data_IF_761679901240
#
_entry.id   IF_761679901240
#
_cell.length_a   1.000
_cell.length_b   1.000
_cell.length_c   1.000
_cell.angle_alpha   90.00
_cell.angle_beta   90.00
_cell.angle_gamma   90.00
#
_symmetry.space_group_name_H-M   'P 1'
#
loop_
_entity.id
_entity.type
_entity.pdbx_description
1 polymer ?
#
# COMPACT_ATOMS: atom_id res chain seq x y z
N UNK A 1 -25.25 -33.05 -1.25
CA UNK A 1 -26.11 -34.02 -0.20
C UNK A 1 -25.57 -33.79 0.96
N UNK A 2 -24.81 -32.71 1.28
CA UNK A 2 -23.85 -32.01 2.76
C UNK A 2 -24.24 -30.78 3.25
N UNK A 3 -25.17 -30.12 2.47
CA UNK A 3 -25.58 -28.87 3.48
C UNK A 3 -26.93 -28.68 3.85
N UNK A 4 -27.16 -29.47 4.62
CA UNK A 4 -28.46 -30.13 5.41
C UNK A 4 -28.25 -30.15 7.17
N UNK A 5 -26.98 -30.34 7.43
CA UNK A 5 -26.56 -30.42 8.84
C UNK A 5 -26.81 -29.23 9.58
N UNK A 6 -26.07 -28.50 8.66
CA UNK A 6 -25.86 -26.62 9.64
C UNK A 6 -27.23 -25.83 10.05
N UNK A 7 -28.03 -26.30 9.61
CA UNK A 7 -29.39 -25.88 9.83
C UNK A 7 -30.19 -25.75 10.96
N UNK A 8 -29.69 -27.10 11.22
CA UNK A 8 -30.57 -27.75 12.80
C UNK A 8 -29.59 -27.02 14.29
N UNK A 9 -28.72 -26.56 13.79
CA UNK A 9 -28.16 -26.00 15.03
C UNK A 9 -28.23 -24.75 15.56
N UNK A 10 -28.72 -24.03 15.18
CA UNK A 10 -29.50 -22.31 14.97
C UNK A 10 -30.50 -22.45 15.80
N UNK A 11 -31.39 -23.33 15.79
CA UNK A 11 -33.02 -23.34 16.15
C UNK A 11 -32.69 -23.67 17.80
N UNK A 12 -31.56 -24.67 18.64
CA UNK A 12 -31.64 -24.65 19.51
C UNK A 12 -31.41 -24.28 21.11
N UNK A 13 -30.48 -22.87 20.40
CA UNK A 13 -29.56 -22.39 21.51
C UNK A 13 -31.04 -21.10 22.32
N UNK A 14 -31.98 -20.92 22.03
CA UNK A 14 -33.25 -20.06 22.27
C UNK A 14 -33.85 -20.74 24.12
N UNK A 15 -33.74 -21.84 24.19
CA UNK A 15 -34.26 -22.63 25.29
C UNK A 15 -33.57 -23.01 26.05
N UNK A 16 -32.57 -23.23 26.42
CA UNK A 16 -31.90 -24.46 27.23
C UNK A 16 -30.85 -23.73 28.57
N UNK A 17 -31.10 -23.86 30.11
CA UNK A 17 -30.33 -23.60 30.76
C UNK A 17 -28.82 -24.40 31.06
N UNK A 18 -28.47 -24.80 29.88
CA UNK A 18 -27.33 -25.63 29.49
C UNK A 18 -26.11 -24.38 28.97
N UNK A 19 -25.15 -25.08 29.81
CA UNK A 19 -24.03 -23.72 29.48
C UNK A 19 -23.37 -23.89 27.96
N UNK A 20 -22.93 -22.71 27.22
CA UNK A 20 -23.35 -22.75 25.47
C UNK A 20 -21.39 -23.87 25.47
N UNK A 21 -21.95 -24.71 24.21
CA UNK A 21 -20.86 -25.66 23.82
C UNK A 21 -20.19 -25.55 22.72
N UNK A 22 -18.75 -24.90 23.27
CA UNK A 22 -17.55 -25.41 21.57
C UNK A 22 -17.95 -26.05 21.05
N UNK A 23 -18.06 -25.51 19.83
CA UNK A 23 -18.59 -26.52 18.01
C UNK A 23 -17.23 -27.03 18.27
N UNK A 24 -16.44 -28.51 17.83
CA UNK A 24 -15.52 -29.02 17.56
C UNK A 24 -14.97 -28.41 15.97
N UNK A 25 -14.07 -28.23 16.11
CA UNK A 25 -13.44 -27.09 14.28
C UNK A 25 -12.21 -28.07 14.12
N UNK A 26 -11.79 -28.95 12.37
CA UNK A 26 -11.05 -29.27 12.26
C UNK A 26 -9.96 -28.35 11.96
N UNK A 27 -8.86 -28.18 12.45
CA UNK A 27 -7.63 -27.29 12.29
C UNK A 27 -6.28 -27.52 11.84
N UNK A 28 -6.42 -29.06 10.99
CA UNK A 28 -5.36 -29.92 10.63
C UNK A 28 -4.85 -29.49 9.14
N UNK A 29 -5.83 -28.46 8.57
CA UNK A 29 -5.75 -28.51 7.38
C UNK A 29 -5.13 -26.91 7.53
N UNK A 30 -4.95 -26.34 8.49
CA UNK A 30 -4.86 -24.66 8.93
C UNK A 30 -3.00 -24.77 8.89
N UNK A 31 -2.62 -23.43 8.42
CA UNK A 31 -1.07 -23.41 9.12
C UNK A 31 -0.86 -23.20 10.74
N UNK A 32 0.54 -24.04 11.55
CA UNK A 32 0.42 -24.08 11.92
C UNK A 32 0.50 -23.37 13.16
N UNK A 33 0.76 -21.67 13.00
CA UNK A 33 0.51 -20.99 13.65
C UNK A 33 -1.05 -20.41 13.46
N UNK A 34 -1.62 -20.99 12.71
CA UNK A 34 -3.14 -19.99 12.33
C UNK A 34 -3.45 -21.31 13.68
N UNK A 35 -3.76 -22.45 13.54
CA UNK A 35 -4.20 -23.45 14.09
C UNK A 35 -4.16 -23.80 15.78
N UNK A 36 -2.70 -23.33 16.14
CA UNK A 36 -2.34 -22.94 17.31
C UNK A 36 -3.00 -21.64 18.16
N UNK A 37 -3.16 -20.53 17.29
CA UNK A 37 -3.93 -19.57 17.75
C UNK A 37 -5.44 -19.92 18.21
N UNK A 38 -5.74 -20.70 17.02
CA UNK A 38 -7.41 -20.94 17.32
C UNK A 38 -7.59 -22.18 18.33
N UNK A 39 -6.82 -22.67 18.41
CA UNK A 39 -6.99 -23.41 19.89
C UNK A 39 -6.32 -23.28 21.17
N UNK A 40 -5.93 -22.01 21.18
CA UNK A 40 -5.51 -21.23 22.63
C UNK A 40 -6.66 -20.62 22.49
N UNK A 41 -7.33 -19.96 21.98
CA UNK A 41 -8.63 -19.11 21.91
C UNK A 41 -9.64 -20.53 21.93
N UNK A 42 -9.87 -21.76 22.22
CA UNK A 42 -10.55 -22.21 22.33
C UNK A 42 -10.41 -23.16 23.17
N UNK A 43 -9.54 -23.34 23.99
CA UNK A 43 -9.16 -24.08 25.29
C UNK A 43 -9.70 -22.88 26.30
N UNK A 44 -9.45 -21.23 26.26
CA UNK A 44 -10.18 -20.46 26.95
C UNK A 44 -11.23 -20.74 27.04
N UNK A 45 -12.11 -20.60 26.17
CA UNK A 45 -13.40 -21.02 26.62
C UNK A 45 -14.15 -22.03 27.14
N UNK A 46 -13.10 -23.51 26.48
CA UNK A 46 -13.25 -24.66 26.99
C UNK A 46 -13.41 -24.58 28.45
N UNK A 47 -12.29 -23.44 29.07
CA UNK A 47 -12.06 -23.30 30.74
C UNK A 47 -12.98 -22.70 31.19
N UNK A 48 -14.19 -22.09 30.80
CA UNK A 48 -14.84 -21.38 31.30
C UNK A 48 -15.56 -20.48 29.75
N UNK A 49 -16.66 -21.40 29.76
CA UNK A 49 -18.27 -21.24 28.68
C UNK A 49 -18.69 -20.26 29.00
N UNK A 50 -19.02 -19.62 30.37
CA UNK A 50 -19.40 -18.64 30.12
C UNK A 50 -19.15 -17.47 30.48
N UNK A 51 -17.57 -17.34 30.02
CA UNK A 51 -17.12 -16.32 30.06
C UNK A 51 -17.01 -15.42 28.52
N UNK A 52 -18.17 -14.31 28.81
CA UNK A 52 -18.05 -13.60 27.47
C UNK A 52 -16.47 -13.21 26.83
N UNK A 53 -15.79 -12.39 27.59
CA UNK A 53 -14.23 -12.67 27.39
C UNK A 53 -13.90 -13.40 26.36
N UNK A 54 -13.63 -14.30 26.93
CA UNK A 54 -13.46 -15.53 26.14
C UNK A 54 -14.05 -16.08 24.35
N UNK A 55 -15.04 -15.72 24.95
CA UNK A 55 -15.52 -15.71 23.56
C UNK A 55 -15.87 -15.07 22.72
N UNK A 56 -15.86 -13.77 22.70
CA UNK A 56 -15.31 -12.65 22.17
C UNK A 56 -14.30 -12.80 21.64
N UNK A 57 -12.93 -13.15 22.57
CA UNK A 57 -11.68 -13.53 21.82
C UNK A 57 -11.17 -14.69 21.31
N UNK A 58 -12.21 -15.36 21.00
CA UNK A 58 -12.22 -16.90 20.20
C UNK A 58 -13.18 -16.22 18.62
N UNK A 59 -13.92 -15.64 18.68
CA UNK A 59 -14.82 -15.16 17.75
C UNK A 59 -13.80 -14.11 16.95
N UNK A 60 -13.30 -13.19 17.14
CA UNK A 60 -12.21 -12.65 16.94
C UNK A 60 -10.85 -12.87 16.41
N UNK A 61 -10.11 -13.97 16.93
CA UNK A 61 -9.29 -15.40 16.70
C UNK A 61 -10.01 -15.52 15.17
N UNK A 62 -10.91 -16.19 15.06
CA UNK A 62 -11.95 -16.92 13.94
C UNK A 62 -12.15 -16.35 12.95
N UNK A 63 -12.85 -14.69 13.26
CA UNK A 63 -12.74 -13.80 12.14
C UNK A 63 -11.79 -13.26 11.65
N UNK A 64 -10.64 -13.46 12.29
CA UNK A 64 -8.99 -13.07 11.52
C UNK A 64 -8.82 -13.92 10.74
N UNK A 65 -9.07 -15.27 10.57
CA UNK A 65 -8.65 -16.12 9.98
C UNK A 65 -9.95 -16.81 8.84
N UNK A 66 -11.06 -15.43 8.68
CA UNK A 66 -11.24 -16.26 7.45
C UNK A 66 -12.80 -16.81 8.00
N UNK A 67 -12.87 -17.60 9.10
CA UNK A 67 -13.61 -18.35 9.75
C UNK A 67 -14.96 -17.94 10.60
N UNK A 68 -15.70 -17.15 9.27
CA UNK A 68 -16.75 -16.40 9.56
C UNK A 68 -18.08 -16.78 9.71
N UNK A 69 -18.31 -17.66 9.83
CA UNK A 69 -19.61 -18.79 10.25
C UNK A 69 -19.05 -19.09 11.69
N UNK A 70 -17.93 -19.83 11.54
CA UNK A 70 -17.94 -20.05 13.41
C UNK A 70 -17.05 -18.49 14.21
N UNK A 71 -17.17 -17.60 13.44
CA UNK A 71 -16.91 -16.43 14.52
C UNK A 71 -18.87 -15.79 14.91
N UNK A 72 -19.23 -16.15 13.72
CA UNK A 72 -20.73 -15.35 14.03
C UNK A 72 -21.37 -15.94 15.27
N UNK A 73 -20.77 -17.49 15.07
CA UNK A 73 -21.55 -18.53 16.21
C UNK A 73 -20.99 -18.10 17.35
N UNK A 74 -19.74 -17.73 17.72
CA UNK A 74 -18.77 -17.38 18.63
C UNK A 74 -19.81 -15.98 19.11
N UNK A 75 -19.76 -15.17 18.44
CA UNK A 75 -20.31 -13.71 18.42
C UNK A 75 -21.87 -13.60 19.12
N UNK A 76 -22.30 -14.80 18.57
CA UNK A 76 -23.85 -15.20 19.01
C UNK A 76 -24.27 -15.63 20.06
N UNK A 77 -22.84 -17.09 21.22
CA UNK A 77 -22.71 -16.80 22.16
C UNK A 77 -22.35 -15.66 22.85
N UNK A 78 -21.33 -15.08 22.55
CA UNK A 78 -21.01 -13.63 23.34
C UNK A 78 -22.24 -12.71 23.53
N UNK A 79 -23.32 -12.62 22.92
CA UNK A 79 -24.65 -11.48 22.92
C UNK A 79 -25.54 -12.32 23.73
N UNK A 80 -25.71 -13.73 23.88
CA UNK A 80 -26.51 -14.23 24.69
C UNK A 80 -25.69 -14.12 26.12
N UNK A 81 -24.63 -13.97 26.73
CA UNK A 81 -23.52 -14.19 27.83
C UNK A 81 -24.01 -12.57 28.48
N UNK A 82 -23.58 -11.13 27.61
CA UNK A 82 -23.37 -9.76 27.84
C UNK A 82 -23.52 -9.03 26.20
N UNK A 83 -23.62 -7.40 26.46
CA UNK A 83 -23.72 -6.60 25.85
C UNK A 83 -22.57 -6.57 25.17
N UNK A 84 -22.57 -6.15 23.68
CA UNK A 84 -21.36 -5.85 22.77
C UNK A 84 -20.47 -4.62 23.53
N UNK A 85 -19.63 -4.41 23.66
CA UNK A 85 -18.18 -3.37 23.77
C UNK A 85 -18.79 -2.19 21.91
N UNK A 86 -18.66 -1.10 22.39
CA UNK A 86 -18.46 -0.55 20.66
C UNK A 86 -17.68 -1.08 20.13
N UNK A 87 -15.86 -1.68 20.00
CA UNK A 87 -15.33 -2.51 19.24
C UNK A 87 -15.80 -4.15 19.22
N UNK A 88 -16.68 -4.63 19.95
CA UNK A 88 -16.96 -5.87 19.39
C UNK A 88 -18.50 -5.70 18.21
N UNK A 89 -19.37 -4.40 18.46
CA UNK A 89 -20.25 -4.30 17.76
C UNK A 89 -19.47 -4.12 16.29
N UNK A 90 -18.69 -3.65 15.95
CA UNK A 90 -17.81 -3.21 15.32
C UNK A 90 -17.66 -3.94 14.56
N UNK A 91 -16.85 -4.90 15.00
CA UNK A 91 -15.97 -6.49 14.67
C UNK A 91 -17.79 -7.60 13.83
N UNK A 92 -18.38 -7.76 14.80
CA UNK A 92 -19.60 -8.44 14.47
C UNK A 92 -20.47 -7.98 13.46
N UNK A 93 -20.16 -6.39 13.45
CA UNK A 93 -21.42 -5.81 11.85
C UNK A 93 -20.12 -6.68 10.55
N UNK A 94 -19.04 -6.12 10.80
CA UNK A 94 -18.05 -6.96 10.00
C UNK A 94 -18.40 -8.72 9.54
N UNK A 95 -18.25 -9.05 10.38
CA UNK A 95 -18.95 -10.60 10.46
C UNK A 95 -19.88 -10.64 9.56
N UNK A 96 -20.76 -10.38 9.87
CA UNK A 96 -22.29 -10.20 9.35
C UNK A 96 -21.61 -9.53 7.67
N UNK A 97 -21.34 -8.50 7.35
CA UNK A 97 -21.16 -7.93 6.59
C UNK A 97 -20.54 -9.37 5.44
N UNK A 98 -18.93 -9.53 5.54
CA UNK A 98 -18.55 -10.86 5.00
C UNK A 98 -19.15 -12.37 5.17
N UNK A 99 -20.56 -12.32 5.47
CA UNK A 99 -21.32 -13.35 5.48
C UNK A 99 -22.29 -13.13 4.69
N UNK A 100 -22.30 -11.87 3.93
CA UNK A 100 -23.66 -11.32 3.33
C UNK A 100 -24.90 -11.96 4.02
N UNK A 101 -24.89 -12.06 5.50
CA UNK A 101 -26.14 -12.25 5.70
C UNK A 101 -26.18 -11.07 7.33
N UNK A 102 -27.87 -10.83 7.67
CA UNK A 102 -28.17 -9.83 8.69
C UNK A 102 -27.73 -10.55 9.89
N UNK A 103 -27.79 -9.71 10.55
CA UNK A 103 -27.55 -10.59 12.10
C UNK A 103 -28.33 -9.42 13.36
N UNK A 104 -29.92 -9.05 13.32
CA UNK A 104 -30.43 -8.47 13.51
C UNK A 104 -30.22 -7.90 15.04
N UNK A 105 -29.84 -8.78 15.89
CA UNK A 105 -29.22 -8.40 17.36
C UNK A 105 -28.36 -7.71 17.37
N UNK A 106 -27.08 -7.53 16.15
CA UNK A 106 -26.18 -6.51 16.10
C UNK A 106 -26.65 -4.75 15.87
N UNK A 107 -27.82 -4.32 14.83
CA UNK A 107 -28.41 -3.80 14.88
C UNK A 107 -28.95 -3.18 15.93
N UNK A 108 -29.52 -3.93 16.89
CA UNK A 108 -30.15 -3.51 18.38
C UNK A 108 -28.87 -3.29 19.33
N UNK A 109 -27.99 -3.83 19.34
CA UNK A 109 -26.76 -3.68 20.28
C UNK A 109 -25.75 -2.24 19.56
N UNK A 110 -25.77 -2.09 18.27
CA UNK A 110 -25.34 -1.16 18.28
C UNK A 110 -26.18 0.52 18.42
N UNK A 111 -27.64 0.09 17.84
CA UNK A 111 -28.53 1.26 18.91
C UNK A 111 -28.81 1.65 19.72
N UNK A 112 -28.60 0.56 20.54
CA UNK A 112 -28.42 0.71 22.18
C UNK A 112 -27.24 1.78 22.53
N UNK A 113 -26.16 0.98 22.12
CA UNK A 113 -24.55 1.64 22.51
C UNK A 113 -24.77 3.07 22.28
N UNK A 114 -25.51 3.51 20.88
CA UNK A 114 -25.50 4.95 20.31
C UNK A 114 -26.50 5.76 20.45
N UNK A 115 -27.89 5.09 21.51
CA UNK A 115 -28.91 5.48 22.37
C UNK A 115 -27.52 5.94 23.76
N UNK A 116 -26.66 5.24 24.25
CA UNK A 116 -25.94 6.07 25.66
C UNK A 116 -24.73 6.61 24.85
N UNK A 117 -23.81 6.72 23.49
CA UNK A 117 -23.00 6.96 23.55
C UNK A 117 -23.15 7.68 22.17
N UNK A 118 -23.95 8.97 21.60
CA UNK A 118 -24.36 9.71 20.54
C UNK A 118 -23.29 9.82 19.67
N UNK A 119 -22.39 10.06 20.22
CA UNK A 119 -21.24 10.62 19.64
C UNK A 119 -19.99 9.59 19.40
N UNK A 120 -19.96 8.25 19.30
CA UNK A 120 -19.28 7.44 19.34
C UNK A 120 -18.78 7.39 17.27
N UNK A 121 -17.85 7.69 17.36
CA UNK A 121 -17.31 8.69 15.79
C UNK A 121 -17.16 7.06 14.87
N UNK A 122 -16.26 6.28 15.60
CA UNK A 122 -15.77 4.77 14.76
C UNK A 122 -17.65 3.58 14.75
N UNK A 123 -18.13 4.34 15.93
CA UNK A 123 -18.94 2.97 15.75
C UNK A 123 -20.20 3.40 14.30
N UNK A 124 -20.80 4.79 14.77
CA UNK A 124 -21.41 5.56 13.28
C UNK A 124 -21.05 5.11 12.32
N UNK A 125 -19.30 5.57 12.06
CA UNK A 125 -18.82 5.36 10.68
C UNK A 125 -18.73 3.89 10.36
N UNK A 126 -18.23 3.59 11.07
CA UNK A 126 -18.62 1.59 10.40
C UNK A 126 -20.02 1.52 9.90
N UNK A 127 -21.26 1.61 11.03
CA UNK A 127 -22.42 1.42 10.81
C UNK A 127 -23.09 2.31 9.59
N UNK A 128 -22.69 3.51 9.10
CA UNK A 128 -23.05 4.05 7.84
C UNK A 128 -22.21 3.75 6.91
N UNK A 129 -21.23 3.09 6.89
CA UNK A 129 -20.23 2.20 5.91
C UNK A 129 -21.23 1.38 5.28
N UNK A 130 -21.53 0.62 6.17
CA UNK A 130 -22.13 -0.77 5.93
C UNK A 130 -23.95 -0.42 5.51
N UNK A 131 -24.48 0.74 5.77
CA UNK A 131 -25.63 0.91 5.29
C UNK A 131 -25.25 1.57 3.85
N UNK A 132 -24.33 2.51 3.75
CA UNK A 132 -23.68 2.56 2.07
C UNK A 132 -23.59 1.45 1.20
N UNK A 133 -23.14 -0.08 1.82
CA UNK A 133 -22.76 -0.85 0.93
C UNK A 133 -24.49 -1.59 0.59
N UNK A 134 -24.99 -1.53 1.50
CA UNK A 134 -26.39 -1.81 1.92
C UNK A 134 -27.71 -1.35 0.66
N UNK A 135 -27.17 -0.13 0.24
CA UNK A 135 -27.99 0.83 -0.01
C UNK A 135 -29.12 1.62 0.59
N UNK A 136 -28.85 1.70 2.01
CA UNK A 136 -29.62 2.59 2.68
C UNK A 136 -28.74 3.87 2.75
N UNK A 137 -29.20 4.72 1.92
CA UNK A 137 -28.29 6.00 1.48
C UNK A 137 -28.86 7.19 2.66
N UNK A 138 -30.13 7.13 3.05
CA UNK A 138 -30.06 8.10 4.01
C UNK A 138 -29.38 7.86 5.76
N UNK A 139 -29.92 6.89 5.94
CA UNK A 139 -28.91 6.30 6.85
C UNK A 139 -27.57 6.32 7.08
N UNK A 140 -27.35 5.71 6.42
CA UNK A 140 -25.45 6.03 5.76
C UNK A 140 -25.24 7.48 5.84
N UNK A 141 -25.85 8.53 5.13
CA UNK A 141 -25.87 9.86 5.69
C UNK A 141 -26.00 10.32 6.67
N UNK A 142 -27.16 9.82 7.82
CA UNK A 142 -27.15 10.58 8.99
C UNK A 142 -25.75 10.42 10.18
N UNK A 143 -25.38 8.99 10.00
CA UNK A 143 -24.16 8.58 10.81
C UNK A 143 -23.25 8.89 10.41
N UNK A 144 -22.87 9.13 9.48
CA UNK A 144 -21.27 10.15 8.48
C UNK A 144 -21.44 11.11 8.85
N UNK A 145 -22.52 12.14 8.76
CA UNK A 145 -22.44 13.36 8.89
C UNK A 145 -22.80 13.66 10.23
N UNK A 146 -22.59 12.83 11.46
CA UNK A 146 -22.73 13.02 12.73
C UNK A 146 -20.94 12.58 13.20
N UNK A 147 -20.21 11.05 12.47
CA UNK A 147 -18.92 10.81 12.14
C UNK A 147 -18.25 12.13 11.80
N UNK A 148 -18.49 12.84 11.11
CA UNK A 148 -17.52 14.54 10.23
C UNK A 148 -17.53 15.17 11.30
N UNK A 149 -18.59 15.28 11.87
CA UNK A 149 -18.69 16.63 12.84
C UNK A 149 -18.16 16.37 13.96
N UNK A 150 -17.94 14.67 14.66
CA UNK A 150 -16.75 14.79 15.67
C UNK A 150 -15.56 14.72 14.93
N UNK A 151 -14.98 14.47 14.27
CA UNK A 151 -13.86 14.05 13.39
C UNK A 151 -14.20 14.21 11.72
N UNK A 152 -13.32 15.27 11.58
CA UNK A 152 -13.13 15.20 10.34
C UNK A 152 -11.60 14.21 9.66
N UNK A 153 -11.75 13.07 9.54
CA UNK A 153 -10.85 12.29 9.46
C UNK A 153 -11.30 11.84 8.27
N UNK A 154 -10.13 11.50 7.27
CA UNK A 154 -10.09 11.08 5.49
C UNK A 154 -11.08 10.05 4.97
N UNK A 155 -11.11 9.02 6.20
CA UNK A 155 -11.65 7.48 5.57
C UNK A 155 -13.20 8.11 6.07
N UNK A 156 -13.76 9.06 6.97
CA UNK A 156 -15.05 9.41 7.29
C UNK A 156 -15.70 10.30 5.97
N UNK A 157 -14.48 11.46 5.73
CA UNK A 157 -15.09 12.34 4.62
C UNK A 157 -15.49 11.30 3.23
N UNK A 158 -14.38 10.17 2.90
CA UNK A 158 -14.43 9.59 1.78
C UNK A 158 -15.56 9.02 2.01
N UNK A 159 -16.03 8.14 3.00
CA UNK A 159 -17.56 7.27 3.04
C UNK A 159 -18.76 8.51 2.79
N UNK A 160 -19.04 9.60 3.62
CA UNK A 160 -19.69 10.79 2.94
C UNK A 160 -19.74 10.99 1.58
N UNK A 161 -18.57 11.69 1.25
CA UNK A 161 -18.83 11.69 -0.17
C UNK A 161 -18.95 11.00 -1.15
N UNK A 162 -19.04 9.70 -1.11
CA UNK A 162 -19.40 8.41 -1.89
C UNK A 162 -21.03 8.06 -1.36
N UNK A 163 -21.18 8.37 -0.40
CA UNK A 163 -23.06 8.67 0.03
C UNK A 163 -23.59 9.58 -0.69
N UNK A 164 -22.90 10.61 -0.39
CA UNK A 164 -23.72 11.72 -1.38
C UNK A 164 -23.70 11.67 -3.20
N UNK A 165 -22.65 11.37 -3.64
CA UNK A 165 -22.16 10.93 -4.84
C UNK A 165 -23.57 10.49 -5.27
N UNK A 166 -23.60 9.33 -4.53
CA UNK A 166 -24.59 8.10 -4.91
C UNK A 166 -26.19 8.61 -4.84
N UNK A 167 -26.44 9.29 -4.06
CA UNK A 167 -27.21 10.69 -4.17
C UNK A 167 -27.62 11.45 -5.34
N UNK A 168 -26.89 11.83 -5.77
CA UNK A 168 -26.32 12.50 -7.02
C UNK A 168 -25.89 14.04 -6.69
N UNK A 169 -25.85 14.36 -5.60
CA UNK A 169 -24.85 15.81 -5.29
C UNK A 169 -23.43 15.67 -5.49
N UNK A 170 -23.17 15.11 -6.44
CA UNK A 170 -21.37 15.65 -7.06
C UNK A 170 -20.80 17.02 -6.80
N UNK A 171 -21.43 18.21 -6.15
CA UNK A 171 -20.77 19.46 -5.90
C UNK A 171 -20.24 19.18 -4.13
N UNK A 172 -21.27 18.28 -3.46
CA UNK A 172 -20.76 18.57 -2.18
C UNK A 172 -19.53 17.21 -2.14
N UNK A 173 -19.78 16.58 -3.08
CA UNK A 173 -18.86 14.95 -3.14
C UNK A 173 -17.79 15.53 -3.45
N UNK A 174 -17.50 16.20 -4.25
CA UNK A 174 -16.26 17.00 -4.71
C UNK A 174 -15.60 17.69 -3.23
N UNK A 175 -15.96 19.17 -2.54
CA UNK A 175 -15.78 19.03 -1.43
C UNK A 175 -14.98 18.42 -0.71
N UNK A 176 -16.09 17.40 0.29
CA UNK A 176 -15.66 16.26 0.48
C UNK A 176 -14.30 15.91 0.57
N UNK A 177 -13.84 15.49 -1.10
CA UNK A 177 -12.44 14.50 -1.46
C UNK A 177 -11.64 15.28 -1.40
N UNK A 178 -11.89 16.31 -1.65
CA UNK A 178 -10.61 17.82 -1.92
C UNK A 178 -10.27 18.13 -0.80
N UNK A 179 -11.02 17.99 0.21
CA UNK A 179 -10.53 17.94 1.92
C UNK A 179 -9.96 16.56 2.24
N UNK A 180 -10.63 15.13 2.03
CA UNK A 180 -9.83 14.38 2.17
C UNK A 180 -8.78 14.39 1.47
N UNK A 181 -8.63 14.38 0.28
CA UNK A 181 -7.11 14.89 -0.13
C UNK A 181 -6.08 15.29 0.38
N UNK A 182 -6.37 16.71 0.73
CA UNK A 182 -5.59 17.54 1.67
C UNK A 182 -4.91 17.22 2.85
N UNK A 183 -5.96 15.87 3.38
CA UNK A 183 -5.11 15.44 4.45
C UNK A 183 -4.52 14.04 4.18
N UNK A 184 -5.10 13.28 3.02
CA UNK A 184 -4.18 12.20 2.57
C UNK A 184 -4.14 12.30 1.75
N UNK A 185 -3.01 13.04 0.87
CA UNK A 185 -2.26 13.00 -0.19
C UNK A 185 -2.38 11.60 -1.01
N UNK A 186 -2.45 11.21 -1.85
CA UNK A 186 -1.97 9.77 -2.74
C UNK A 186 -2.43 8.81 -2.31
N UNK A 187 -3.92 8.98 -1.40
CA UNK A 187 -4.86 7.72 -1.32
C UNK A 187 -5.49 7.25 -3.01
N UNK A 188 -5.35 6.13 -3.10
CA UNK A 188 -5.94 5.51 -4.16
C UNK A 188 -7.90 5.72 -4.49
N UNK A 189 -8.13 5.30 -3.00
CA UNK A 189 -9.78 5.57 -2.98
C UNK A 189 -10.45 6.68 -2.95
N UNK A 190 -9.96 7.40 -2.19
CA UNK A 190 -9.66 9.09 -2.68
C UNK A 190 -9.53 9.82 -4.48
N UNK A 191 -8.39 9.19 -5.03
CA UNK A 191 -8.22 9.90 -6.45
C UNK A 191 -9.12 9.00 -7.42
N UNK A 192 -9.42 7.34 -6.88
CA UNK A 192 -10.56 6.91 -7.54
C UNK A 192 -12.30 7.38 -7.72
N UNK A 193 -12.13 7.77 -6.79
CA UNK A 193 -13.92 8.33 -6.59
C UNK A 193 -13.61 10.06 -6.84
N UNK A 194 -12.52 10.94 -6.71
CA UNK A 194 -12.79 11.88 -7.42
C UNK A 194 -13.07 11.81 -8.72
N UNK A 195 -12.79 10.75 -10.26
CA UNK A 195 -12.63 10.77 -11.64
C UNK A 195 -14.57 10.87 -11.67
N UNK A 196 -14.77 10.04 -11.10
CA UNK A 196 -16.48 9.79 -11.10
C UNK A 196 -17.06 11.17 -11.06
N UNK A 197 -16.90 11.99 -10.22
CA UNK A 197 -17.36 13.15 -9.81
C UNK A 197 -17.08 14.12 -10.24
N UNK A 198 -16.01 14.51 -11.20
CA UNK A 198 -15.72 15.29 -12.09
C UNK A 198 -16.25 15.24 -13.40
N UNK A 199 -16.28 13.98 -13.88
CA UNK A 199 -17.12 13.70 -14.90
C UNK A 199 -18.74 14.23 -15.13
N UNK A 200 -19.41 13.87 -13.33
CA UNK A 200 -20.84 14.44 -13.66
C UNK A 200 -21.01 15.76 -13.03
N UNK A 201 -19.69 16.69 -13.15
CA UNK A 201 -19.76 18.18 -12.65
C UNK A 201 -19.23 18.85 -14.41
N UNK A 202 -19.09 17.97 -15.23
CA UNK A 202 -18.74 17.78 -16.56
C UNK A 202 -17.10 18.74 -16.25
N UNK A 203 -16.48 18.72 -15.82
CA UNK A 203 -15.21 18.66 -15.48
C UNK A 203 -14.25 17.68 -16.18
N UNK A 204 -14.29 17.62 -17.57
CA UNK A 204 -13.62 15.95 -18.15
C UNK A 204 -12.39 15.99 -18.40
N UNK A 205 -11.29 17.20 -18.16
CA UNK A 205 -9.88 17.28 -18.09
C UNK A 205 -9.34 17.51 -16.73
N UNK A 206 -10.10 17.38 -15.68
CA UNK A 206 -9.78 16.82 -14.13
C UNK A 206 -9.93 15.44 -14.17
N UNK A 207 -11.09 14.41 -14.49
CA UNK A 207 -11.28 13.50 -14.23
C UNK A 207 -10.39 12.48 -15.46
N UNK A 208 -9.71 13.44 -16.28
CA UNK A 208 -8.65 12.52 -16.84
C UNK A 208 -7.40 12.57 -16.41
N UNK A 209 -7.26 13.73 -16.29
CA UNK A 209 -5.81 13.65 -14.85
C UNK A 209 -5.89 13.16 -13.70
N UNK A 210 -7.01 12.77 -13.19
CA UNK A 210 -7.24 11.91 -12.26
C UNK A 210 -7.15 10.46 -12.57
N UNK A 211 -7.63 9.85 -13.68
CA UNK A 211 -7.60 8.28 -14.12
C UNK A 211 -5.89 7.99 -14.44
N UNK A 212 -5.33 9.15 -15.14
CA UNK A 212 -3.91 9.14 -15.78
C UNK A 212 -3.00 9.43 -14.65
N UNK A 213 -2.99 9.74 -13.06
CA UNK A 213 -2.38 9.73 -11.98
C UNK A 213 -1.81 8.26 -11.67
N UNK A 214 -0.81 7.55 -11.85
CA UNK A 214 -0.34 6.37 -11.11
C UNK A 214 -0.42 6.02 -9.81
N UNK A 215 -1.75 5.19 -9.37
CA UNK A 215 -2.17 5.27 -7.84
C UNK A 215 -0.93 4.32 -7.24
N UNK A 216 0.26 5.53 -6.56
CA UNK A 216 0.97 4.89 -5.69
C UNK A 216 1.20 5.63 -4.11
N UNK A 217 -0.12 5.26 -3.06
CA UNK A 217 -0.15 5.19 -2.60
C UNK A 217 -0.41 4.13 -1.30
N UNK A 218 -0.32 3.96 0.40
CA UNK A 218 -0.73 3.54 1.36
C UNK A 218 -2.01 3.62 0.85
N UNK A 219 -2.62 2.41 0.88
CA UNK A 219 -4.19 1.73 0.74
C UNK A 219 -4.65 1.56 2.11
N UNK A 220 -6.00 2.69 2.25
CA UNK A 220 -6.57 2.47 3.15
C UNK A 220 -6.41 3.28 4.68
N UNK A 221 -6.95 4.43 4.53
CA UNK A 221 -7.02 5.01 6.11
C UNK A 221 -7.88 3.98 6.92
N UNK A 222 -7.30 3.50 7.76
CA UNK A 222 -7.53 2.72 8.63
C UNK A 222 -8.44 3.41 9.65
N UNK A 223 -9.57 3.82 10.55
CA UNK A 223 -9.73 4.36 11.06
C UNK A 223 -10.35 3.37 12.53
N UNK A 224 -10.41 2.33 12.65
CA UNK A 224 -10.90 1.83 13.77
C UNK A 224 -10.05 0.82 14.68
N UNK A 225 -9.83 0.89 15.69
CA UNK A 225 -8.80 0.40 16.82
C UNK A 225 -9.20 -1.63 16.74
N UNK A 226 -10.59 -1.85 16.53
CA UNK A 226 -11.01 -3.32 16.86
C UNK A 226 -10.77 -3.78 15.87
N UNK A 227 -11.16 -2.88 14.39
CA UNK A 227 -10.11 -3.68 13.08
C UNK A 227 -9.29 -3.86 13.27
N UNK A 228 -8.06 -2.97 13.55
CA UNK A 228 -6.45 -3.11 13.60
C UNK A 228 -6.36 -3.70 14.95
N UNK A 229 -7.07 -3.95 15.80
CA UNK A 229 -7.06 -5.33 16.85
C UNK A 229 -7.27 -6.48 16.40
N UNK A 230 -7.83 -6.77 15.89
CA UNK A 230 -8.42 -8.16 15.20
C UNK A 230 -7.23 -8.79 13.67
N UNK A 231 -7.10 -7.37 13.28
CA UNK A 231 -5.97 -7.84 11.73
C UNK A 231 -4.54 -7.91 12.42
N UNK A 232 -3.77 -7.61 13.70
CA UNK A 232 -2.85 -8.34 14.65
C UNK A 232 -3.12 -9.67 14.96
N UNK A 233 -4.74 -9.81 15.32
CA UNK A 233 -4.56 -11.27 15.54
C UNK A 233 -3.93 -12.10 14.59
N UNK A 234 -4.56 -11.90 13.37
CA UNK A 234 -4.31 -12.85 12.13
C UNK A 234 -2.28 -13.29 11.74
N UNK A 235 -2.51 -14.01 12.27
CA UNK A 235 -0.70 -15.14 11.93
C UNK A 235 -0.55 -15.87 11.08
N UNK A 236 -1.69 -15.58 9.89
CA UNK A 236 -1.08 -16.46 8.83
C UNK A 236 -0.17 -15.80 8.07
N UNK A 237 0.54 -16.46 6.88
CA UNK A 237 1.23 -16.36 6.37
C UNK A 237 0.66 -15.19 5.32
N UNK A 238 -0.76 -15.49 4.82
CA UNK A 238 -1.33 -14.40 3.96
C UNK A 238 -1.52 -12.99 4.77
N UNK A 239 -1.70 -13.35 5.65
CA UNK A 239 -1.50 -11.50 6.86
C UNK A 239 -0.87 -11.13 6.96
N UNK A 240 0.39 -12.01 7.07
CA UNK A 240 1.86 -11.53 7.26
C UNK A 240 1.79 -10.66 6.35
N UNK A 241 2.11 -11.39 4.65
CA UNK A 241 2.20 -11.17 3.50
C UNK A 241 1.45 -9.52 3.15
N UNK A 242 0.43 -9.72 3.39
CA UNK A 242 -0.01 -8.19 3.15
C UNK A 242 0.23 -7.17 4.09
N UNK A 243 0.51 -7.75 5.48
CA UNK A 243 1.30 -6.62 6.15
C UNK A 243 2.57 -5.85 5.58
N UNK A 244 3.47 -7.42 5.18
CA UNK A 244 4.82 -6.64 4.40
C UNK A 244 4.42 -6.43 3.64
N UNK A 245 3.80 -6.36 2.75
CA UNK A 245 3.18 -5.52 1.26
C UNK A 245 3.39 -3.95 1.27
N UNK A 246 2.25 -3.98 2.91
CA UNK A 246 1.75 -2.48 3.24
C UNK A 246 3.32 -1.42 3.58
N UNK A 247 3.92 -2.29 4.65
CA UNK A 247 4.96 -1.57 5.09
C UNK A 247 5.71 -1.42 4.04
N UNK A 248 5.96 -2.18 3.28
CA UNK A 248 7.16 -2.29 1.62
C UNK A 248 6.71 -1.20 1.22
N UNK A 249 5.45 -0.55 1.16
CA UNK A 249 5.09 0.01 -0.11
C UNK A 249 5.17 1.71 0.53
N UNK A 250 5.09 2.00 1.89
CA UNK A 250 5.45 2.78 2.66
C UNK A 250 6.94 2.95 2.72
N UNK A 251 7.54 2.33 2.56
CA UNK A 251 8.96 2.10 2.34
C UNK A 251 9.49 1.69 4.17
N UNK A 252 8.81 1.45 4.83
CA UNK A 252 8.93 0.85 6.31
C UNK A 252 9.75 -0.38 6.34
N UNK A 253 11.17 -0.76 6.03
CA UNK A 253 11.82 -1.52 5.48
C UNK A 253 11.87 -2.41 6.99
N UNK A 254 12.27 -1.68 8.22
CA UNK A 254 11.75 -2.28 9.08
C UNK A 254 11.02 -3.32 9.36
N UNK A 255 9.36 -2.37 9.69
CA UNK A 255 8.63 -3.21 10.04
C UNK A 255 7.92 -4.77 8.66
N UNK A 256 8.26 -3.94 7.40
CA UNK A 256 8.15 -5.44 6.82
C UNK A 256 8.72 -6.33 6.92
N UNK A 257 10.29 -6.33 7.43
CA UNK A 257 11.07 -7.19 7.63
C UNK A 257 10.68 -7.99 8.63
N UNK A 258 9.90 -7.26 9.87
CA UNK A 258 9.66 -8.18 10.93
C UNK A 258 8.35 -9.08 10.15
N UNK A 259 7.84 -8.97 9.35
CA UNK A 259 6.75 -9.74 8.67
C UNK A 259 7.02 -10.79 7.76
N UNK A 260 8.34 -10.17 6.89
CA UNK A 260 8.83 -11.08 6.17
C UNK A 260 9.68 -12.20 6.97
N UNK A 261 10.22 -11.67 7.92
CA UNK A 261 10.96 -12.86 9.14
C UNK A 261 9.74 -14.18 8.96
N UNK A 262 8.54 -13.49 9.82
CA UNK A 262 7.50 -14.51 9.99
C UNK A 262 6.75 -15.78 9.12
N UNK A 263 7.10 -14.99 8.00
CA UNK A 263 6.42 -15.59 6.86
C UNK A 263 7.73 -17.14 6.55
N UNK A 264 9.08 -16.67 6.42
CA UNK A 264 9.71 -17.40 6.39
C UNK A 264 10.13 -18.37 7.23
N UNK A 265 9.83 -17.76 8.74
CA UNK A 265 9.91 -18.99 10.05
C UNK A 265 9.00 -20.15 9.58
N UNK A 266 7.98 -19.87 8.70
CA UNK A 266 6.83 -21.03 8.29
C UNK A 266 7.05 -21.47 7.05
N UNK A 267 7.64 -20.95 5.84
CA UNK A 267 7.98 -21.40 5.07
C UNK A 267 9.21 -20.56 4.13
N UNK A 268 10.70 -21.40 4.72
CA UNK A 268 11.34 -20.68 4.84
C UNK A 268 12.23 -20.60 3.37
N UNK A 269 11.48 -21.18 2.21
CA UNK A 269 11.92 -21.57 1.01
C UNK A 269 10.62 -20.67 -0.08
N UNK A 270 10.21 -19.63 0.46
CA UNK A 270 9.12 -18.49 0.09
C UNK A 270 10.21 -17.76 -0.59
N UNK A 271 10.34 -18.03 -2.39
CA UNK A 271 10.75 -16.88 -3.14
C UNK A 271 10.45 -15.55 -3.01
N UNK A 272 9.46 -15.59 -3.40
CA UNK A 272 8.96 -13.99 -3.16
C UNK A 272 8.99 -13.12 -2.15
N UNK A 273 8.87 -14.08 -0.70
CA UNK A 273 9.07 -13.17 0.60
C UNK A 273 10.55 -13.30 0.49
N UNK A 274 11.26 -13.95 0.35
CA UNK A 274 13.12 -13.59 0.05
C UNK A 274 13.49 -12.56 -0.84
N UNK A 275 12.93 -12.12 -1.79
CA UNK A 275 12.64 -11.23 -2.85
C UNK A 275 12.83 -10.07 -2.17
N UNK A 276 11.51 -10.02 -1.15
CA UNK A 276 10.93 -8.77 -0.81
C UNK A 276 12.05 -8.33 0.44
N UNK A 277 12.73 -9.24 1.02
CA UNK A 277 13.32 -9.19 2.58
C UNK A 277 14.73 -8.96 1.74
N UNK A 278 15.14 -9.16 0.63
CA UNK A 278 16.48 -9.24 0.21
C UNK A 278 16.36 -7.52 -0.53
N UNK A 279 15.02 -6.90 -0.60
CA UNK A 279 15.18 -5.40 -1.11
C UNK A 279 15.09 -4.81 0.19
N UNK A 280 14.18 -5.13 0.84
CA UNK A 280 14.19 -4.40 2.91
C UNK A 280 15.57 -4.43 3.04
N UNK A 281 16.33 -5.61 2.88
CA UNK A 281 18.44 -5.69 3.65
C UNK A 281 19.02 -5.04 2.49
N UNK A 282 19.19 -4.09 0.87
CA UNK A 282 19.79 -3.51 0.16
C UNK A 282 18.95 -2.03 0.37
N UNK A 283 17.65 -1.60 0.78
CA UNK A 283 17.46 -0.44 1.06
C UNK A 283 17.96 0.05 2.80
N UNK A 284 18.29 -0.81 3.63
CA UNK A 284 18.90 -0.79 4.76
C UNK A 284 20.51 -0.96 5.31
N UNK A 285 20.81 -1.00 3.67
CA UNK A 285 22.51 -1.00 3.19
C UNK A 285 23.14 -2.89 3.51
N UNK A 286 22.22 -3.91 3.84
CA UNK A 286 22.88 -4.60 4.72
C UNK A 286 23.08 -5.56 3.18
N UNK A 287 23.88 -5.11 2.87
CA UNK A 287 24.40 -5.85 1.00
C UNK A 287 24.52 -7.20 1.33
N UNK A 288 25.09 -8.02 2.08
CA UNK A 288 25.30 -9.20 2.48
C UNK A 288 24.15 -10.03 2.37
N UNK A 289 23.48 -9.82 3.24
CA UNK A 289 22.17 -10.37 3.46
C UNK A 289 21.17 -10.21 2.36
N UNK A 290 21.11 -8.92 1.51
CA UNK A 290 20.59 -8.94 0.52
C UNK A 290 20.59 -9.72 -0.57
N UNK A 291 22.05 -9.99 -0.83
CA UNK A 291 22.44 -11.05 -1.81
C UNK A 291 22.24 -12.36 -1.77
N UNK A 292 22.40 -12.93 -0.16
CA UNK A 292 21.66 -14.48 0.07
C UNK A 292 20.81 -14.32 -0.21
N UNK A 293 19.44 -13.42 0.09
CA UNK A 293 18.47 -13.69 0.14
C UNK A 293 17.80 -13.76 -1.57
N UNK A 294 18.42 -12.52 -2.24
CA UNK A 294 18.33 -12.83 -4.01
C UNK A 294 18.49 -13.78 -4.17
N UNK A 295 19.45 -14.77 -4.21
CA UNK A 295 20.21 -15.82 -4.72
C UNK A 295 19.49 -17.05 -4.51
N UNK A 296 18.99 -17.31 -2.89
CA UNK A 296 18.15 -18.16 -2.16
C UNK A 296 16.89 -17.77 -3.49
N UNK A 297 16.58 -16.85 -3.18
CA UNK A 297 14.77 -16.40 -4.20
C UNK A 297 15.10 -17.14 -5.58
N UNK A 298 16.20 -16.59 -6.15
CA UNK A 298 16.44 -17.31 -7.62
C UNK A 298 16.49 -19.07 -7.78
N UNK A 299 16.89 -19.55 -6.77
CA UNK A 299 17.16 -20.73 -6.55
C UNK A 299 15.81 -21.36 -6.43
N UNK A 300 14.77 -21.04 -5.69
CA UNK A 300 13.49 -21.64 -6.01
C UNK A 300 12.73 -20.82 -6.61
N UNK A 301 12.71 -19.65 -7.04
CA UNK A 301 12.16 -19.44 -8.82
C UNK A 301 12.88 -18.47 -9.10
N UNK A 302 13.49 -18.93 -10.10
CA UNK A 302 14.14 -18.07 -11.57
C UNK A 302 13.39 -17.09 -12.55
N UNK A 303 12.22 -17.23 -12.19
CA UNK A 303 11.10 -15.80 -13.00
C UNK A 303 11.25 -15.00 -12.09
N UNK A 304 11.58 -14.80 -10.74
CA UNK A 304 11.42 -13.56 -10.17
C UNK A 304 12.69 -12.34 -10.45
N UNK A 305 11.82 -11.19 -11.12
CA UNK A 305 12.11 -10.07 -12.01
C UNK A 305 12.74 -9.20 -10.71
N UNK A 306 12.30 -8.96 -9.78
CA UNK A 306 12.49 -8.68 -8.28
C UNK A 306 13.51 -9.01 -7.86
N UNK A 307 13.91 -10.01 -7.69
CA UNK A 307 14.99 -10.87 -7.16
C UNK A 307 16.38 -10.43 -8.24
N UNK A 308 16.43 -10.44 -9.47
CA UNK A 308 17.30 -10.14 -10.37
C UNK A 308 17.52 -8.39 -10.72
N UNK A 309 16.65 -7.92 -10.51
CA UNK A 309 16.85 -6.67 -10.18
C UNK A 309 17.44 -6.18 -9.13
N UNK A 310 17.54 -7.12 -7.75
CA UNK A 310 18.33 -6.82 -6.62
C UNK A 310 19.83 -7.29 -6.86
N UNK A 311 20.01 -8.26 -7.41
CA UNK A 311 21.28 -8.40 -7.88
C UNK A 311 21.83 -7.51 -8.75
N UNK A 312 21.56 -7.40 -10.09
CA UNK A 312 21.51 -5.85 -10.99
C UNK A 312 22.44 -4.85 -9.94
N UNK A 313 21.33 -4.41 -8.74
CA UNK A 313 21.79 -3.04 -8.41
C UNK A 313 23.03 -3.45 -7.44
N UNK A 314 22.98 -4.94 -6.38
CA UNK A 314 24.01 -5.25 -5.73
C UNK A 314 25.40 -5.01 -6.87
N UNK A 315 25.41 -5.73 -7.73
CA UNK A 315 26.64 -5.86 -8.96
C UNK A 315 27.11 -4.64 -9.23
N UNK A 316 26.25 -3.50 -9.41
CA UNK A 316 26.16 -2.04 -9.79
C UNK A 316 27.32 -1.24 -8.59
N UNK A 317 26.64 -1.75 -7.72
CA UNK A 317 27.31 -0.83 -6.34
C UNK A 317 28.40 -1.20 -6.12
N UNK A 318 28.48 -2.77 -6.55
CA UNK A 318 30.00 -3.53 -5.92
C UNK A 318 31.07 -3.07 -7.22
N UNK A 319 30.82 -2.50 -8.40
CA UNK A 319 31.63 -2.43 -9.19
C UNK A 319 31.78 -3.59 -10.55
N UNK A 320 30.97 -4.09 -10.59
CA UNK A 320 30.58 -5.27 -11.16
C UNK A 320 29.75 -5.40 -12.21
N UNK A 321 30.13 -3.94 -13.55
CA UNK A 321 28.74 -3.37 -14.27
C UNK A 321 28.57 -4.47 -15.44
N UNK A 322 29.30 -5.74 -15.78
CA UNK A 322 28.85 -6.51 -16.50
C UNK A 322 27.66 -7.53 -15.94
N UNK A 323 27.89 -8.06 -14.48
CA UNK A 323 27.06 -8.56 -14.10
C UNK A 323 25.64 -8.22 -13.65
N UNK A 324 25.97 -6.75 -13.44
CA UNK A 324 25.04 -6.14 -13.38
C UNK A 324 23.76 -6.00 -14.67
N UNK A 325 24.41 -6.20 -15.86
CA UNK A 325 24.11 -6.02 -17.46
C UNK A 325 22.87 -7.24 -17.44
N UNK A 326 23.89 -8.66 -17.03
CA UNK A 326 22.85 -9.81 -17.08
C UNK A 326 22.06 -9.88 -16.40
N UNK A 327 21.86 -9.43 -14.73
CA UNK A 327 20.78 -9.47 -14.18
C UNK A 327 19.94 -8.55 -14.51
N UNK A 328 20.44 -7.11 -15.02
CA UNK A 328 18.91 -6.26 -15.06
C UNK A 328 18.34 -6.87 -16.21
N UNK A 329 18.89 -7.24 -17.87
CA UNK A 329 18.58 -7.49 -18.78
C UNK A 329 17.78 -8.84 -18.58
N UNK A 330 17.77 -9.56 -17.75
CA UNK A 330 17.23 -10.37 -17.01
C UNK A 330 15.52 -10.49 -16.48
N UNK A 331 15.74 -8.74 -15.56
CA UNK A 331 14.59 -8.61 -14.71
C UNK A 331 13.68 -7.68 -16.05
N UNK A 332 14.16 -7.49 -17.02
CA UNK A 332 13.36 -6.77 -17.66
C UNK A 332 12.61 -7.79 -19.04
N UNK A 333 13.52 -8.72 -19.13
CA UNK A 333 12.82 -9.87 -19.80
C UNK A 333 11.53 -10.47 -19.07
N UNK A 334 11.73 -10.26 -17.49
CA UNK A 334 10.66 -10.99 -16.70
C UNK A 334 9.46 -10.19 -16.43
N UNK A 335 9.66 -8.93 -16.67
CA UNK A 335 8.77 -7.93 -16.45
C UNK A 335 9.42 -6.68 -16.83
N UNK A 336 9.30 -6.37 -18.24
CA UNK A 336 8.86 -5.49 -19.57
C UNK A 336 8.81 -3.92 -19.03
N UNK A 337 7.96 -4.07 -17.84
CA UNK A 337 7.37 -2.51 -17.05
C UNK A 337 7.89 -2.39 -16.13
N UNK A 338 9.26 -2.89 -15.33
CA UNK A 338 9.59 -2.45 -14.55
C UNK A 338 10.42 -1.19 -14.75
N UNK A 339 10.24 0.01 -14.37
CA UNK A 339 10.68 0.99 -14.21
C UNK A 339 12.22 1.93 -13.63
N UNK A 340 12.30 0.30 -12.75
CA UNK A 340 13.60 0.78 -12.20
C UNK A 340 14.07 0.14 -13.15
N UNK A 341 14.22 -1.69 -13.54
CA UNK A 341 15.45 -2.04 -14.38
C UNK A 341 15.78 -1.23 -15.58
N UNK A 342 14.46 -0.49 -15.94
CA UNK A 342 14.73 0.01 -17.01
C UNK A 342 15.53 1.17 -17.15
N UNK A 343 15.40 2.22 -15.84
CA UNK A 343 15.98 2.93 -15.40
C UNK A 343 17.79 2.53 -15.06
N UNK A 344 18.19 1.28 -14.24
CA UNK A 344 18.96 0.77 -13.95
C UNK A 344 20.55 0.38 -15.45
N UNK A 345 19.27 -0.38 -16.29
CA UNK A 345 20.11 -0.73 -17.27
C UNK A 345 21.31 -0.52 -18.23
N UNK A 346 20.78 0.62 -18.54
CA UNK A 346 21.15 2.06 -19.56
C UNK A 346 22.47 2.30 -19.08
N UNK A 347 22.81 2.67 -17.65
CA UNK A 347 23.56 2.79 -16.93
C UNK A 347 24.63 1.66 -16.49
N UNK A 348 24.33 0.72 -16.30
CA UNK A 348 24.67 -0.56 -16.02
C UNK A 348 25.97 -0.93 -17.46
N UNK A 349 25.47 -1.09 -18.57
CA UNK A 349 25.66 -1.06 -19.90
C UNK A 349 27.02 0.05 -19.80
N UNK A 350 26.69 1.25 -20.24
CA UNK A 350 27.62 2.59 -20.32
C UNK A 350 28.84 2.25 -18.82
N UNK A 351 28.80 1.76 -17.42
CA UNK A 351 29.66 1.65 -16.99
C UNK A 351 30.35 0.36 -17.60
N UNK A 352 29.55 -0.91 -17.97
CA UNK A 352 30.53 -2.05 -19.08
C UNK A 352 31.16 -1.41 -20.06
N UNK A 353 31.20 -0.46 -20.86
CA UNK A 353 31.90 0.09 -21.98
C UNK A 353 31.01 0.05 -23.27
N UNK A 354 29.95 -0.94 -23.31
CA UNK A 354 29.01 -0.93 -24.24
C UNK A 354 27.86 0.07 -24.03
N UNK A 355 28.29 1.38 -24.93
CA UNK A 355 28.18 2.95 -25.07
C UNK A 355 27.02 2.74 -26.03
N UNK A 356 26.54 2.23 -27.18
CA UNK A 356 25.91 1.74 -28.26
C UNK A 356 24.85 1.03 -27.69
N UNK A 357 24.79 0.00 -26.95
CA UNK A 357 23.48 -0.87 -26.41
C UNK A 357 22.91 0.12 -25.30
N UNK A 358 23.99 1.22 -24.84
CA UNK A 358 23.23 2.15 -23.37
C UNK A 358 22.31 3.20 -23.64
N UNK A 359 22.84 3.72 -24.94
CA UNK A 359 22.09 4.48 -26.09
C UNK A 359 20.86 4.06 -26.03
N UNK A 360 20.61 3.16 -26.68
CA UNK A 360 19.41 2.02 -27.34
C UNK A 360 18.54 2.05 -26.25
N UNK A 361 19.25 1.19 -24.79
CA UNK A 361 18.26 1.39 -24.04
C UNK A 361 17.77 2.37 -23.04
N UNK A 362 18.75 3.60 -23.07
CA UNK A 362 18.21 4.98 -22.66
C UNK A 362 16.89 5.38 -23.17
N UNK A 363 17.27 5.57 -24.62
CA UNK A 363 15.87 6.02 -25.50
C UNK A 363 14.46 5.19 -25.74
N UNK A 364 14.60 3.96 -25.24
CA UNK A 364 13.63 2.86 -24.99
C UNK A 364 13.16 3.23 -23.53
N UNK A 365 14.20 3.31 -22.29
CA UNK A 365 13.28 3.31 -21.50
C UNK A 365 12.62 5.07 -21.17
N UNK A 366 13.31 6.03 -22.12
CA UNK A 366 13.10 6.90 -22.52
C UNK A 366 11.41 7.47 -22.87
N UNK A 367 11.30 6.64 -23.97
CA UNK A 367 10.38 6.65 -24.93
C UNK A 367 8.98 6.31 -24.13
N UNK A 368 9.30 4.99 -23.44
CA UNK A 368 8.32 4.48 -22.55
C UNK A 368 7.88 5.37 -21.06
N UNK A 369 8.98 6.03 -20.61
CA UNK A 369 8.77 6.69 -19.17
C UNK A 369 9.23 7.99 -19.48
N UNK A 370 8.31 9.15 -20.88
CA UNK A 370 8.84 10.27 -21.00
C UNK A 370 9.12 11.58 -19.99
N UNK A 371 8.33 11.05 -18.65
CA UNK A 371 8.14 11.67 -17.94
C UNK A 371 8.85 11.53 -16.45
N UNK A 372 9.82 10.43 -16.59
CA UNK A 372 10.98 9.79 -15.41
C UNK A 372 11.97 10.59 -15.45
N UNK A 373 12.35 11.58 -14.37
CA UNK A 373 13.30 12.58 -14.45
C UNK A 373 14.36 12.13 -13.29
N UNK A 374 13.80 11.03 -12.94
CA UNK A 374 15.19 10.10 -12.00
C UNK A 374 15.82 9.47 -13.64
N UNK A 375 15.43 8.82 -14.11
CA UNK A 375 16.31 7.77 -15.08
C UNK A 375 16.48 8.77 -15.86
N UNK A 376 16.23 9.91 -16.52
CA UNK A 376 17.47 11.37 -17.30
C UNK A 376 18.46 11.61 -16.45
N UNK A 377 18.27 11.96 -14.92
CA UNK A 377 18.79 12.25 -14.01
C UNK A 377 20.25 11.25 -14.03
N UNK A 378 20.08 9.73 -13.80
CA UNK A 378 21.04 8.91 -13.68
C UNK A 378 21.64 9.28 -15.17
N UNK A 379 21.25 9.02 -16.03
CA UNK A 379 21.61 8.98 -17.23
C UNK A 379 23.05 10.12 -17.34
N UNK A 380 22.55 11.43 -17.38
CA UNK A 380 23.21 12.79 -17.03
C UNK A 380 24.39 12.33 -16.70
N UNK A 381 24.31 11.96 -15.28
CA UNK A 381 25.46 11.57 -14.40
C UNK A 381 26.14 10.81 -14.92
N UNK A 382 25.59 9.64 -15.44
CA UNK A 382 26.38 8.53 -15.95
C UNK A 382 27.49 9.10 -17.22
N UNK A 383 26.88 9.93 -17.81
CA UNK A 383 27.85 9.96 -19.33
C UNK A 383 28.65 11.52 -18.62
N UNK A 384 28.31 12.24 -17.73
CA UNK A 384 29.58 13.24 -17.32
C UNK A 384 30.61 12.26 -16.63
N UNK A 385 30.40 11.26 -15.71
CA UNK A 385 31.19 10.46 -15.41
C UNK A 385 31.94 9.97 -16.10
N UNK A 386 31.50 9.91 -17.19
CA UNK A 386 32.83 8.79 -18.21
C UNK A 386 33.44 9.76 -19.28
N UNK A 387 33.13 11.05 -19.08
CA UNK A 387 33.29 12.42 -19.79
C UNK A 387 32.97 12.44 -20.95
N UNK A 388 31.63 12.19 -21.13
CA UNK A 388 30.98 12.20 -22.19
C UNK A 388 29.96 13.36 -21.73
N UNK A 389 30.67 14.62 -21.77
CA UNK A 389 29.28 15.98 -21.50
C UNK A 389 28.78 16.39 -22.00
N UNK A 390 29.07 16.07 -23.85
CA UNK A 390 28.80 16.77 -25.30
C UNK A 390 26.85 16.06 -25.14
N UNK A 391 27.30 14.51 -25.48
CA UNK A 391 26.11 13.85 -25.25
C UNK A 391 25.13 14.00 -23.99
N UNK A 392 25.80 14.30 -22.89
CA UNK A 392 24.90 14.68 -21.38
C UNK A 392 24.13 15.39 -22.20
N UNK A 393 24.60 16.76 -22.53
CA UNK A 393 24.03 18.10 -22.87
C UNK A 393 23.17 18.13 -23.82
N UNK A 394 23.38 17.06 -25.09
CA UNK A 394 21.98 17.03 -25.97
C UNK A 394 20.95 15.77 -25.22
N UNK A 395 21.11 15.33 -24.37
CA UNK A 395 20.09 13.87 -23.75
C UNK A 395 19.26 15.32 -22.84
N UNK A 396 20.11 16.17 -22.50
CA UNK A 396 19.55 16.47 -20.91
C UNK A 396 18.39 18.04 -22.01
N UNK A 397 19.09 18.34 -23.11
CA UNK A 397 18.30 19.29 -24.08
C UNK A 397 16.89 18.78 -24.23
N UNK A 398 17.33 17.45 -25.28
CA UNK A 398 15.66 16.52 -25.34
C UNK A 398 14.91 16.42 -24.40
N UNK A 399 15.42 16.05 -23.52
CA UNK A 399 14.61 15.69 -22.10
C UNK A 399 14.03 16.81 -21.62
N UNK A 400 14.37 17.88 -21.33
CA UNK A 400 13.62 19.37 -21.15
C UNK A 400 12.71 19.80 -22.36
N UNK A 401 12.40 18.80 -23.46
CA UNK A 401 11.56 18.94 -24.60
C UNK A 401 9.86 18.32 -24.02
N UNK A 402 10.03 16.92 -23.52
CA UNK A 402 8.97 16.33 -22.60
C UNK A 402 8.66 16.90 -21.13
N UNK A 403 10.21 17.10 -20.59
CA UNK A 403 9.93 17.57 -18.98
C UNK A 403 9.50 19.40 -18.32
N UNK A 404 9.45 19.73 -19.69
CA UNK A 404 10.05 21.58 -19.53
C UNK A 404 10.63 22.24 -18.67
N UNK A 405 10.58 22.87 -17.91
CA UNK A 405 11.61 23.38 -17.09
C UNK A 405 12.01 22.72 -15.85
N UNK A 406 12.35 21.53 -15.96
CA UNK A 406 12.94 20.61 -14.89
C UNK A 406 14.30 21.08 -14.02
N UNK A 407 14.12 21.71 -12.91
CA UNK A 407 15.40 22.45 -11.91
C UNK A 407 17.06 21.32 -12.21
N UNK A 408 16.25 19.97 -11.79
CA UNK A 408 17.59 19.00 -11.60
C UNK A 408 17.95 18.46 -13.23
N UNK A 409 17.24 18.77 -13.89
CA UNK A 409 17.95 18.38 -15.59
C UNK A 409 18.48 19.22 -16.19
N UNK A 410 17.69 20.33 -15.48
CA UNK A 410 18.92 22.36 -16.01
C UNK A 410 19.96 22.00 -15.18
N UNK A 411 19.91 21.68 -13.71
CA UNK A 411 21.36 21.74 -13.31
C UNK A 411 22.37 20.85 -13.81
N UNK A 412 21.98 19.43 -14.11
CA UNK A 412 22.56 18.34 -14.92
C UNK A 412 23.20 19.07 -15.91
N UNK A 413 22.59 19.56 -16.91
CA UNK A 413 22.96 20.55 -18.17
C UNK A 413 23.87 21.38 -17.77
N UNK A 414 23.46 22.15 -16.96
CA UNK A 414 24.62 23.19 -16.50
C UNK A 414 25.92 22.18 -16.12
N UNK A 415 26.03 21.46 -15.91
CA UNK A 415 27.48 20.55 -15.15
C UNK A 415 27.90 19.99 -16.16
N UNK A 416 27.16 19.67 -17.40
CA UNK A 416 27.99 19.48 -18.44
C UNK A 416 28.36 20.56 -19.13
N UNK A 417 27.64 21.46 -19.64
CA UNK A 417 28.38 22.99 -19.98
C UNK A 417 29.68 23.27 -19.32
N UNK A 418 29.88 23.23 -17.69
CA UNK A 418 30.74 23.21 -17.36
C UNK A 418 31.86 22.26 -18.08
N UNK A 419 31.95 21.08 -17.87
CA UNK A 419 32.38 20.15 -18.29
C UNK A 419 33.02 20.57 -19.85
N UNK A 420 32.55 21.34 -20.46
CA UNK A 420 32.59 21.25 -21.59
C UNK A 420 33.59 22.79 -21.53
N UNK A 421 33.65 23.72 -20.65
CA UNK A 421 34.14 24.76 -20.44
C UNK A 421 33.25 26.32 -21.18
N UNK A 422 31.94 25.85 -21.56
CA UNK A 422 30.89 26.80 -21.45
C UNK A 422 30.12 27.73 -20.39
N UNK A 423 30.86 28.26 -19.85
CA UNK A 423 30.85 28.96 -18.69
C UNK A 423 29.55 29.81 -18.52
N UNK A 424 29.31 30.82 -19.63
CA UNK A 424 28.83 31.65 -19.78
C UNK A 424 27.18 30.75 -19.62
N UNK A 425 27.07 29.95 -20.73
CA UNK A 425 25.70 29.30 -21.14
C UNK A 425 25.47 28.00 -19.81
N UNK A 426 26.42 27.39 -18.96
CA UNK A 426 26.52 26.96 -17.88
C UNK A 426 25.60 27.93 -16.74
N UNK A 427 25.84 29.19 -16.86
CA UNK A 427 25.52 29.91 -15.45
C UNK A 427 24.15 30.29 -16.25
N UNK A 428 23.45 30.19 -16.94
CA UNK A 428 21.94 30.37 -17.45
C UNK A 428 21.63 29.46 -17.04
N UNK A 429 21.82 28.44 -17.52
CA UNK A 429 21.17 27.22 -17.32
C UNK A 429 21.77 26.90 -15.69
N UNK A 430 22.07 27.18 -14.84
CA UNK A 430 22.33 27.41 -13.60
C UNK A 430 20.79 28.56 -12.59
N UNK A 431 20.65 29.66 -13.60
CA UNK A 431 19.85 31.26 -13.44
C UNK A 431 18.33 29.84 -13.40
N UNK A 432 18.02 29.31 -14.69
CA UNK A 432 17.07 28.54 -14.94
C UNK A 432 16.60 27.76 -14.01
N UNK A 433 17.56 26.67 -13.79
CA UNK A 433 17.13 25.60 -12.44
C UNK A 433 16.81 25.99 -11.29
N UNK A 434 17.73 27.38 -10.63
CA UNK A 434 16.88 27.83 -9.71
C UNK A 434 15.69 28.66 -9.65
N UNK A 435 15.38 28.99 -10.72
CA UNK A 435 14.21 29.72 -10.79
C UNK A 435 12.95 28.95 -10.99
N UNK A 436 13.28 27.82 -11.39
CA UNK A 436 12.60 26.55 -11.55
C UNK A 436 12.22 25.45 -9.93
N UNK A 437 13.70 26.01 -9.29
CA UNK A 437 13.22 25.49 -7.63
C UNK A 437 14.24 26.22 -6.67
N UNK A 438 14.25 27.27 -6.20
CA UNK A 438 15.19 27.90 -5.46
C UNK A 438 15.88 26.84 -4.07
N UNK A 439 15.57 25.46 -4.12
CA UNK A 439 16.30 24.61 -3.35
C UNK A 439 17.24 24.06 -4.37
N UNK A 440 17.40 24.22 -5.45
CA UNK A 440 18.26 23.29 -6.23
C UNK A 440 19.85 23.73 -6.10
N UNK A 441 20.57 22.40 -5.99
CA UNK A 441 21.99 22.50 -6.23
C UNK A 441 22.37 23.48 -6.99
N UNK A 442 22.01 24.26 -7.88
CA UNK A 442 22.65 25.53 -8.32
C UNK A 442 22.79 26.65 -7.86
N UNK A 443 21.90 26.91 -6.74
CA UNK A 443 21.92 28.21 -5.89
C UNK A 443 23.08 28.41 -5.34
N UNK A 444 23.59 27.32 -5.19
CA UNK A 444 25.50 27.58 -4.21
C UNK A 444 26.33 27.77 -5.44
N UNK A 445 26.08 27.16 -6.60
CA UNK A 445 26.79 27.36 -7.72
C UNK A 445 27.04 28.75 -8.41
N UNK A 446 26.15 29.69 -8.27
CA UNK A 446 25.57 30.80 -8.39
C UNK A 446 25.72 31.88 -7.66
N UNK A 447 26.20 31.61 -6.42
CA UNK A 447 26.83 32.54 -5.26
C UNK A 447 28.45 32.24 -5.26
N UNK A 448 29.00 31.15 -5.49
CA UNK A 448 30.36 31.13 -5.87
C UNK A 448 30.91 31.65 -6.51
N UNK A 449 30.35 32.04 -7.97
CA UNK A 449 30.90 32.91 -8.95
C UNK A 449 30.60 34.19 -9.28
N UNK A 450 29.49 34.52 -8.11
CA UNK A 450 28.83 36.12 -8.10
C UNK A 450 30.02 36.90 -7.07
N UNK A 451 31.08 36.95 -6.73
CA UNK A 451 31.74 37.28 -6.17
C UNK A 451 32.55 38.27 -6.93
N UNK A 452 32.10 39.53 -7.13
CA UNK A 452 33.20 40.74 -8.23
C UNK A 452 34.22 40.68 -7.10
N UNK A 453 35.36 40.72 -7.41
CA UNK A 453 36.23 41.14 -6.56
C UNK A 453 36.46 43.16 -6.93
#
# INVERSE_FOLDING_TARGET
>A
MKNWIVLIGLLLVACSDKAPVVAPLDTSTLEAPVAESIDSARRAVQANTLDPSAWATYAEVLQAHQLLNEAAEAWSIKMSLADLTPGEAILTLRCAEGLARPMPKVDQAIDQILQATPDHTSLRFSRGSTRLRGGDLVGAQEDLERAVNQERHPAILLALARTVLSQGDATRARSLLEEARQKASGDPDIQKTLAPVYLQLGESELADRERSRVLRGPKALRFDEAELRMANRAVSSTANDDRAREAFANRDWQVAMVWLNKILEVHPDRAAALARRGMCHLMTNQMQKADQDFRKAIAEDESLAMAHRGLGVLAGRGGRPKEAVTHLARAIELNPEDPDALGMYPIALLKAGQIPEAEMAYETARARFPKNRILVQQWLVGLRSMGRADQGLVAARTALQDLGEDAAVLHHAALCLEALGQVQEAMEYHRRSVAADPKSPSASRLQKTGTPG
#
